data_IF_143328532768
#
_entry.id   IF_143328532768
#
_cell.length_a   1.000
_cell.length_b   1.000
_cell.length_c   1.000
_cell.angle_alpha   90.00
_cell.angle_beta   90.00
_cell.angle_gamma   90.00
#
_symmetry.space_group_name_H-M   'P 1'
#
loop_
_entity.id
_entity.type
_entity.pdbx_description
1 polymer ?
#
# COMPACT_ATOMS: atom_id res chain seq x y z
N UNK A 1 33.50 -58.10 25.05
CA UNK A 1 33.73 -56.31 25.08
C UNK A 1 32.54 -56.02 25.05
N UNK A 2 31.75 -54.89 25.84
CA UNK A 2 30.28 -54.41 25.59
C UNK A 2 30.87 -52.99 26.45
N UNK A 3 31.32 -52.27 25.39
CA UNK A 3 31.87 -50.76 26.21
C UNK A 3 31.11 -49.90 25.24
N UNK A 4 30.07 -48.58 25.21
CA UNK A 4 30.26 -47.46 24.80
C UNK A 4 28.71 -46.52 23.62
N UNK A 5 28.39 -48.12 23.57
CA UNK A 5 27.31 -47.38 22.50
C UNK A 5 26.15 -46.59 23.11
N UNK A 6 25.80 -46.31 24.90
CA UNK A 6 24.92 -45.73 25.23
C UNK A 6 25.17 -44.49 25.86
N UNK A 7 26.75 -44.07 25.45
CA UNK A 7 27.00 -42.89 26.53
C UNK A 7 27.56 -41.96 25.11
N UNK A 8 27.12 -42.37 24.19
CA UNK A 8 27.59 -41.51 22.93
C UNK A 8 25.93 -40.65 22.43
N UNK A 9 24.85 -41.67 22.82
CA UNK A 9 23.90 -41.11 22.61
C UNK A 9 22.95 -40.22 23.46
N UNK A 10 23.58 -40.31 24.82
CA UNK A 10 23.34 -39.28 25.83
C UNK A 10 23.78 -37.53 24.87
N UNK A 11 25.34 -38.16 24.70
CA UNK A 11 25.84 -36.53 24.44
C UNK A 11 24.87 -36.11 23.08
N UNK A 12 24.95 -36.87 21.97
CA UNK A 12 24.36 -36.16 21.10
C UNK A 12 23.01 -35.61 21.27
N UNK A 13 22.32 -36.43 22.59
CA UNK A 13 20.98 -35.38 22.74
C UNK A 13 21.16 -34.56 23.60
N UNK A 14 22.46 -34.29 24.29
CA UNK A 14 22.59 -32.94 24.92
C UNK A 14 23.01 -31.91 24.06
N UNK A 15 24.06 -32.57 23.12
CA UNK A 15 24.58 -31.45 22.20
C UNK A 15 23.61 -31.04 21.25
N UNK A 16 22.52 -31.34 20.99
CA UNK A 16 21.52 -30.98 20.30
C UNK A 16 20.51 -29.91 21.25
N UNK A 17 20.52 -30.10 21.81
CA UNK A 17 19.02 -29.47 23.23
C UNK A 17 19.99 -28.05 23.43
N UNK A 18 21.58 -27.87 23.56
CA UNK A 18 22.24 -27.18 23.42
C UNK A 18 22.49 -26.04 22.03
N UNK A 19 22.18 -26.74 20.93
CA UNK A 19 22.12 -25.87 19.67
C UNK A 19 21.08 -25.39 19.74
N UNK A 20 19.95 -25.89 19.92
CA UNK A 20 18.71 -25.19 19.98
C UNK A 20 18.10 -24.41 20.99
N UNK A 21 18.45 -24.52 22.14
CA UNK A 21 18.83 -23.73 22.73
C UNK A 21 19.56 -22.21 22.38
N UNK A 22 20.89 -21.87 21.79
CA UNK A 22 21.51 -21.19 21.26
C UNK A 22 20.66 -20.54 19.86
N UNK A 23 20.07 -21.34 19.38
CA UNK A 23 19.29 -21.21 17.96
C UNK A 23 18.63 -20.00 18.52
N UNK A 24 17.69 -20.61 19.44
CA UNK A 24 16.55 -19.56 20.41
C UNK A 24 16.97 -18.29 20.52
N UNK A 25 18.13 -18.41 21.01
CA UNK A 25 18.36 -17.20 22.39
C UNK A 25 18.96 -16.11 20.84
N UNK A 26 19.90 -17.02 19.55
CA UNK A 26 20.66 -16.54 18.74
C UNK A 26 19.08 -15.31 17.65
N UNK A 27 17.99 -16.00 17.87
CA UNK A 27 16.56 -15.87 17.08
C UNK A 27 16.06 -14.77 17.73
N UNK A 28 16.16 -14.53 19.07
CA UNK A 28 15.78 -13.70 19.92
C UNK A 28 16.36 -12.33 19.98
N UNK A 29 17.76 -12.68 20.18
CA UNK A 29 18.57 -11.09 19.62
C UNK A 29 18.66 -10.67 18.48
N UNK A 30 18.62 -11.70 17.25
CA UNK A 30 18.62 -10.98 15.90
C UNK A 30 17.10 -10.36 15.66
N UNK A 31 15.97 -10.65 16.80
CA UNK A 31 14.77 -9.81 16.77
C UNK A 31 14.69 -8.62 17.27
N UNK A 32 15.64 -8.86 18.20
CA UNK A 32 15.33 -7.07 19.04
C UNK A 32 16.15 -6.37 17.87
N UNK A 33 17.06 -6.46 17.29
CA UNK A 33 17.39 -5.35 16.44
C UNK A 33 17.13 -4.87 14.94
N UNK A 34 15.89 -5.35 14.70
CA UNK A 34 15.30 -4.85 13.75
C UNK A 34 13.66 -4.75 13.53
N UNK A 35 13.35 -4.75 15.05
CA UNK A 35 11.56 -4.21 15.44
C UNK A 35 11.86 -2.79 15.61
N UNK A 36 11.00 -1.87 14.20
CA UNK A 36 10.61 -0.66 14.72
C UNK A 36 9.70 -0.39 15.75
N UNK A 37 10.06 0.44 16.57
CA UNK A 37 9.50 0.66 17.85
C UNK A 37 7.72 0.50 17.57
N UNK A 38 6.99 -0.55 17.55
CA UNK A 38 5.88 -0.92 17.63
C UNK A 38 5.03 -0.61 19.18
N UNK A 39 4.49 0.81 18.83
CA UNK A 39 3.16 0.54 20.27
C UNK A 39 2.06 0.14 20.11
N UNK A 40 1.89 -0.82 21.52
CA UNK A 40 0.61 -1.29 21.04
C UNK A 40 -0.24 -0.32 21.39
N UNK A 41 -1.29 0.29 20.82
CA UNK A 41 -2.43 1.10 21.03
C UNK A 41 -3.79 0.65 21.03
N UNK A 42 -4.58 0.95 22.66
CA UNK A 42 -5.69 0.83 22.32
C UNK A 42 -6.95 1.70 21.94
N UNK A 43 -7.33 1.73 20.19
CA UNK A 43 -8.12 2.80 19.72
C UNK A 43 -9.12 3.16 20.24
N UNK A 44 -10.11 4.54 20.39
CA UNK A 44 -11.41 5.14 20.80
C UNK A 44 -11.92 4.52 19.80
N UNK A 45 -13.22 4.24 20.13
CA UNK A 45 -13.96 4.12 19.13
C UNK A 45 -15.06 5.52 19.06
N UNK A 46 -14.77 5.59 17.46
CA UNK A 46 -15.65 6.84 16.76
C UNK A 46 -16.80 6.84 16.09
N UNK A 47 -16.74 6.31 15.00
CA UNK A 47 -18.09 6.25 14.17
C UNK A 47 -17.88 4.34 13.27
N UNK A 48 -19.27 4.18 13.27
CA UNK A 48 -19.27 3.09 12.11
C UNK A 48 -20.06 2.92 10.97
N UNK A 49 -19.25 2.76 9.75
CA UNK A 49 -20.08 2.64 8.55
C UNK A 49 -20.18 1.27 8.36
N UNK A 50 -21.42 1.20 7.51
CA UNK A 50 -21.65 -0.29 7.00
C UNK A 50 -21.55 0.23 5.33
N UNK A 51 -21.24 -1.17 4.97
CA UNK A 51 -21.25 -1.02 3.50
C UNK A 51 -21.60 -2.49 3.35
N UNK A 52 -21.39 -2.96 2.08
CA UNK A 52 -21.24 -3.93 0.76
C UNK A 52 -19.84 -4.28 0.34
N UNK A 53 -19.39 -5.40 0.24
CA UNK A 53 -18.58 -5.75 -1.13
C UNK A 53 -18.97 -5.68 -2.41
N UNK A 54 -18.37 -5.58 -4.15
CA UNK A 54 -18.76 -5.20 -5.29
C UNK A 54 -17.63 -6.83 -5.80
N UNK A 55 -18.35 -7.98 -6.10
CA UNK A 55 -19.71 -7.40 -6.65
C UNK A 55 -20.79 -8.36 -5.81
N UNK A 56 -19.91 -9.20 -4.39
CA UNK A 56 -20.87 -9.92 -3.67
C UNK A 56 -21.85 -9.82 -3.02
N UNK A 57 -21.72 -8.39 -2.96
CA UNK A 57 -22.48 -7.76 -1.74
C UNK A 57 -22.81 -8.04 -0.19
N UNK A 58 -21.67 -8.93 -0.32
CA UNK A 58 -21.38 -9.08 1.36
C UNK A 58 -21.60 -7.86 2.43
N UNK A 59 -22.45 -7.78 3.48
CA UNK A 59 -22.11 -6.89 4.72
C UNK A 59 -20.61 -6.44 5.22
N UNK A 60 -20.37 -5.72 4.99
CA UNK A 60 -19.21 -4.96 5.68
C UNK A 60 -19.29 -3.52 6.37
N UNK A 61 -18.51 -3.74 7.64
CA UNK A 61 -18.93 -2.39 8.35
C UNK A 61 -16.84 -2.06 8.69
N UNK A 62 -16.52 -0.82 8.86
CA UNK A 62 -16.11 -0.29 8.94
C UNK A 62 -15.68 0.75 10.21
N UNK A 63 -14.87 0.54 11.45
CA UNK A 63 -14.71 0.54 12.63
C UNK A 63 -14.28 1.90 12.40
N UNK A 64 -14.12 3.35 12.31
CA UNK A 64 -13.02 4.28 12.26
C UNK A 64 -12.63 4.89 13.68
N UNK A 65 -12.03 4.36 14.21
CA UNK A 65 -11.49 4.68 15.59
C UNK A 65 -10.46 6.28 15.67
N UNK A 66 -9.80 6.44 17.05
CA UNK A 66 -9.23 7.78 17.00
C UNK A 66 -8.10 7.26 18.06
N UNK A 67 -6.77 7.70 17.70
CA UNK A 67 -5.35 7.63 18.91
C UNK A 67 -4.66 9.26 19.00
N UNK A 68 -4.22 9.23 19.77
CA UNK A 68 -3.35 10.39 20.00
C UNK A 68 -1.89 9.77 19.79
N UNK A 69 -1.81 8.24 19.11
CA UNK A 69 -0.56 8.17 19.00
C UNK A 69 -0.07 8.55 17.25
N UNK A 70 -1.53 8.55 16.46
CA UNK A 70 -1.41 8.56 14.77
C UNK A 70 -0.84 10.03 14.59
N UNK A 71 -0.11 9.68 13.66
CA UNK A 71 0.24 11.77 13.42
C UNK A 71 -1.10 12.43 12.55
N UNK A 72 -1.16 13.70 12.79
CA UNK A 72 -2.04 14.16 12.37
C UNK A 72 -1.81 14.91 11.19
N UNK A 73 -2.78 14.54 10.24
CA UNK A 73 -2.24 15.40 8.56
C UNK A 73 -2.15 16.32 8.36
N UNK A 74 -1.56 16.70 7.47
CA UNK A 74 -1.70 18.76 7.70
C UNK A 74 -2.81 19.35 7.20
N UNK A 75 -2.87 20.39 7.87
CA UNK A 75 -3.92 21.31 7.96
C UNK A 75 -4.62 21.38 6.24
N UNK A 76 -6.07 20.58 6.72
CA UNK A 76 -6.85 21.11 4.93
C UNK A 76 -7.96 22.11 5.22
N UNK A 77 -7.68 23.14 4.46
CA UNK A 77 -9.33 23.87 4.73
C UNK A 77 -10.11 23.25 3.42
N UNK A 78 -11.54 23.79 4.05
CA UNK A 78 -12.62 23.34 3.29
C UNK A 78 -12.62 23.34 1.41
N UNK A 79 -11.95 24.90 1.26
CA UNK A 79 -12.18 25.05 -0.23
C UNK A 79 -11.22 24.40 -1.03
N UNK A 80 -9.81 23.71 -0.34
CA UNK A 80 -8.84 22.78 -0.71
C UNK A 80 -9.13 21.30 -1.07
N UNK A 81 -10.34 21.17 -0.10
CA UNK A 81 -10.87 20.00 0.00
C UNK A 81 -11.87 19.47 -1.10
N UNK A 82 -12.80 20.59 -1.80
CA UNK A 82 -13.43 20.58 -3.27
C UNK A 82 -12.65 20.90 -4.21
N UNK A 83 -11.54 21.01 -4.19
CA UNK A 83 -10.50 21.13 -5.43
C UNK A 83 -9.98 19.88 -5.46
N UNK A 84 -9.65 19.19 -4.29
CA UNK A 84 -9.17 17.70 -4.22
C UNK A 84 -10.43 16.88 -4.43
N UNK A 85 -11.30 17.00 -4.25
CA UNK A 85 -12.35 16.00 -4.61
C UNK A 85 -12.92 16.50 -6.13
N UNK A 86 -12.88 17.56 -6.59
CA UNK A 86 -13.02 17.82 -8.03
C UNK A 86 -11.72 17.19 -9.20
N UNK A 87 -10.50 17.76 -8.20
CA UNK A 87 -9.33 16.66 -8.78
C UNK A 87 -9.40 15.60 -9.70
N UNK A 88 -8.32 15.51 -11.12
CA UNK A 88 -8.57 14.06 -11.75
C UNK A 88 -7.09 13.37 -10.92
N UNK A 89 -6.34 14.35 -10.23
CA UNK A 89 -5.06 13.35 -9.84
C UNK A 89 -5.36 13.87 -7.96
N UNK A 90 -6.45 13.13 -6.79
CA UNK A 90 -6.17 13.08 -5.75
C UNK A 90 -5.14 12.86 -4.88
N UNK A 91 -4.21 12.48 -5.52
CA UNK A 91 -2.93 12.13 -4.39
C UNK A 91 -2.11 12.95 -3.97
N UNK A 92 -2.12 14.52 -4.03
CA UNK A 92 -1.57 15.35 -3.30
C UNK A 92 -1.89 15.38 -2.33
N UNK A 93 -3.11 14.83 -1.39
CA UNK A 93 -3.50 14.92 0.14
C UNK A 93 -3.12 13.48 0.93
N UNK A 94 -2.02 12.96 1.35
CA UNK A 94 -2.42 11.55 2.41
C UNK A 94 -3.06 12.59 4.25
N UNK A 95 -3.68 10.91 4.08
CA UNK A 95 -4.21 10.96 5.56
C UNK A 95 -3.36 9.53 6.32
N UNK A 96 -2.65 9.96 7.52
CA UNK A 96 -1.74 8.96 7.92
C UNK A 96 -3.25 7.92 9.06
N UNK A 97 -3.44 6.48 8.56
CA UNK A 97 -4.06 6.02 9.64
C UNK A 97 -3.62 4.39 9.60
N UNK A 98 -4.03 4.02 10.53
CA UNK A 98 -3.57 2.27 10.87
C UNK A 98 -4.90 1.45 10.32
N UNK A 99 -4.84 0.43 9.22
CA UNK A 99 -5.83 -0.65 8.87
C UNK A 99 -5.46 -1.28 9.53
N UNK A 100 -6.41 -2.41 10.51
CA UNK A 100 -6.65 -3.17 11.11
C UNK A 100 -6.51 -4.44 10.16
N UNK A 101 -6.42 -5.94 10.58
CA UNK A 101 -7.19 -7.26 10.40
C UNK A 101 -8.41 -6.94 9.86
N UNK A 102 -9.24 -7.77 9.13
CA UNK A 102 -10.36 -8.09 8.96
C UNK A 102 -10.53 -8.66 9.76
N UNK A 103 -11.61 -8.79 10.69
CA UNK A 103 -12.33 -9.94 11.44
C UNK A 103 -13.91 -10.07 11.40
N UNK A 104 -13.94 -11.18 11.61
CA UNK A 104 -16.14 -11.81 11.68
C UNK A 104 -16.93 -11.64 12.94
N UNK A 105 -17.78 -10.52 12.05
CA UNK A 105 -18.43 -10.33 13.43
C UNK A 105 -20.07 -10.69 13.22
N UNK A 106 -20.83 -10.55 13.85
CA UNK A 106 -22.07 -11.03 13.77
C UNK A 106 -23.17 -9.66 13.45
N UNK A 107 -24.21 -9.42 12.56
CA UNK A 107 -25.09 -8.41 12.68
C UNK A 107 -26.04 -8.63 13.83
N UNK A 108 -27.19 -7.28 13.44
CA UNK A 108 -28.35 -7.37 14.17
C UNK A 108 -29.34 -8.87 14.06
N UNK A 109 -29.04 -9.37 12.59
CA UNK A 109 -29.87 -10.19 12.02
C UNK A 109 -29.57 -12.18 12.55
N UNK A 110 -28.53 -11.28 13.59
CA UNK A 110 -27.71 -13.18 13.69
C UNK A 110 -26.86 -13.51 12.10
N UNK A 111 -26.40 -12.71 10.88
CA UNK A 111 -25.86 -12.98 10.14
C UNK A 111 -23.97 -12.47 10.08
N UNK A 112 -23.28 -13.43 10.11
CA UNK A 112 -21.67 -13.20 9.90
C UNK A 112 -21.60 -12.16 8.95
N UNK A 113 -20.40 -11.35 8.97
CA UNK A 113 -20.45 -10.16 8.32
C UNK A 113 -18.76 -9.72 8.86
N UNK A 114 -18.38 -8.86 7.79
CA UNK A 114 -16.77 -8.65 8.32
C UNK A 114 -16.25 -7.36 8.71
N UNK A 115 -15.99 -6.95 9.78
CA UNK A 115 -15.76 -5.56 10.12
C UNK A 115 -14.02 -5.44 10.17
N UNK A 116 -13.93 -4.13 9.87
CA UNK A 116 -12.64 -3.49 9.70
C UNK A 116 -12.14 -2.52 10.74
N UNK A 117 -10.56 -1.88 11.49
CA UNK A 117 -10.96 -1.43 12.36
C UNK A 117 -9.68 -0.15 11.62
N UNK A 118 -10.43 0.45 11.43
CA UNK A 118 -9.54 2.02 10.87
C UNK A 118 -8.90 3.40 11.89
N UNK A 119 -7.52 3.37 12.43
CA UNK A 119 -7.51 4.03 12.98
C UNK A 119 -6.47 5.49 12.78
N UNK A 120 -6.94 6.55 13.09
CA UNK A 120 -6.76 8.18 13.04
C UNK A 120 -6.35 8.64 14.02
N UNK A 121 -5.70 9.98 13.40
CA UNK A 121 -5.41 10.66 14.64
C UNK A 121 -6.95 11.16 15.56
N UNK A 122 -6.73 11.40 16.90
CA UNK A 122 -7.66 12.29 17.75
C UNK A 122 -7.83 13.19 16.74
N UNK A 123 -7.46 14.42 16.67
CA UNK A 123 -7.60 16.07 15.87
C UNK A 123 -8.64 15.90 14.82
N UNK A 124 -7.63 14.92 13.70
CA UNK A 124 -8.38 15.13 12.66
C UNK A 124 -9.54 14.25 12.77
N UNK A 125 -9.77 13.34 13.76
CA UNK A 125 -11.19 12.87 13.69
C UNK A 125 -12.03 13.71 14.20
N UNK A 126 -12.35 14.75 15.39
CA UNK A 126 -12.55 15.48 15.64
C UNK A 126 -13.32 16.92 14.82
N UNK A 127 -12.23 16.91 14.05
CA UNK A 127 -12.41 17.94 12.75
C UNK A 127 -13.09 17.46 11.78
N UNK A 128 -13.26 16.10 11.52
CA UNK A 128 -14.09 15.40 10.35
C UNK A 128 -15.38 15.20 10.58
N UNK A 129 -16.02 14.57 11.72
CA UNK A 129 -17.04 14.82 12.63
C UNK A 129 -17.92 15.76 12.68
N UNK A 130 -17.31 17.10 12.46
CA UNK A 130 -18.48 18.70 13.14
C UNK A 130 -18.18 18.67 11.68
N UNK A 131 -17.69 18.44 10.31
CA UNK A 131 -18.14 18.98 9.46
C UNK A 131 -18.42 17.69 8.51
N UNK A 132 -19.87 18.05 7.88
CA UNK A 132 -20.26 16.79 6.96
C UNK A 132 -19.25 16.55 5.50
N UNK A 133 -18.80 17.60 5.11
CA UNK A 133 -18.11 17.05 3.74
C UNK A 133 -16.68 16.54 4.55
N UNK A 134 -15.99 17.03 5.30
CA UNK A 134 -14.87 16.37 6.16
C UNK A 134 -15.36 14.99 6.65
N UNK A 135 -16.40 14.67 6.88
CA UNK A 135 -16.82 13.31 7.50
C UNK A 135 -16.74 12.17 5.79
N UNK A 136 -17.44 12.57 4.95
CA UNK A 136 -17.55 12.18 4.14
C UNK A 136 -15.98 11.77 3.57
N UNK A 137 -15.18 12.65 3.26
CA UNK A 137 -14.11 12.67 2.58
C UNK A 137 -13.15 11.70 3.45
N UNK A 138 -13.26 11.40 4.87
CA UNK A 138 -12.70 10.80 5.69
C UNK A 138 -13.20 9.25 5.69
N UNK A 139 -14.35 8.90 5.59
CA UNK A 139 -14.90 7.65 5.05
C UNK A 139 -14.87 7.16 3.92
N UNK A 140 -14.50 8.42 2.42
CA UNK A 140 -14.08 7.94 1.66
C UNK A 140 -12.12 7.48 1.28
N UNK A 141 -11.87 7.91 1.93
CA UNK A 141 -10.09 7.75 2.09
C UNK A 141 -9.62 6.41 3.34
N UNK A 142 -11.16 6.59 4.39
CA UNK A 142 -10.62 5.23 4.99
C UNK A 142 -11.00 3.89 3.91
N UNK A 143 -11.89 4.06 3.25
CA UNK A 143 -12.84 3.00 2.08
C UNK A 143 -11.63 2.30 1.25
N UNK A 144 -10.92 3.37 0.53
CA UNK A 144 -10.06 3.34 -0.51
C UNK A 144 -8.83 2.69 0.18
N UNK A 145 -8.18 3.50 1.49
CA UNK A 145 -6.99 2.49 2.56
C UNK A 145 -7.38 1.26 2.39
N UNK A 146 -8.64 0.27 2.77
CA UNK A 146 -8.67 -0.73 3.06
C UNK A 146 -8.61 -1.71 1.13
N UNK A 147 -9.49 -0.89 0.10
CA UNK A 147 -9.59 -1.36 -0.85
C UNK A 147 -8.19 -2.03 -1.65
N UNK A 148 -7.49 -0.68 -1.30
CA UNK A 148 -6.30 -0.91 -1.61
C UNK A 148 -5.40 -2.10 -0.64
N UNK A 149 -5.42 -1.89 0.55
CA UNK A 149 -4.44 -2.93 1.41
C UNK A 149 -4.80 -4.64 1.28
N UNK A 150 -6.09 -4.58 1.04
CA UNK A 150 -7.09 -6.24 1.17
C UNK A 150 -7.14 -6.18 -0.16
N UNK A 151 -7.07 -5.65 -1.31
CA UNK A 151 -7.24 -6.17 -2.48
C UNK A 151 -9.21 -6.07 -2.66
N UNK A 152 -9.56 -5.16 -2.26
CA UNK A 152 -11.34 -5.26 -2.06
C UNK A 152 -12.02 -4.57 -2.63
N UNK A 153 -13.37 -4.41 -3.82
CA UNK A 153 -13.91 -3.25 -3.60
C UNK A 153 -15.02 -3.42 -3.10
N UNK A 154 -15.24 -1.77 -2.44
CA UNK A 154 -16.46 -1.62 -1.30
C UNK A 154 -17.54 -0.51 -2.42
N UNK A 155 -18.52 -0.69 -1.66
CA UNK A 155 -19.90 0.00 -2.47
C UNK A 155 -19.13 1.42 -2.02
N UNK A 156 -19.48 2.60 -2.79
CA UNK A 156 -19.84 3.67 -2.27
C UNK A 156 -20.95 4.13 -1.76
N UNK A 157 -22.41 3.64 -1.49
CA UNK A 157 -23.47 3.47 -1.14
C UNK A 157 -23.29 2.69 0.19
N UNK A 158 -22.64 4.20 1.12
CA UNK A 158 -22.67 3.26 2.63
C UNK A 158 -23.42 4.45 3.57
N UNK A 159 -23.42 3.69 4.81
CA UNK A 159 -24.34 4.07 6.13
C UNK A 159 -23.75 4.39 7.17
N UNK A 160 -23.30 5.51 7.42
CA UNK A 160 -22.92 5.47 9.14
C UNK A 160 -24.03 5.27 10.09
N UNK A 161 -23.52 4.28 11.05
CA UNK A 161 -24.81 4.11 11.50
C UNK A 161 -25.01 4.59 13.43
N UNK A 162 -26.05 5.01 13.11
CA UNK A 162 -26.41 6.10 14.54
C UNK A 162 -26.13 5.83 16.07
N UNK A 163 -26.76 4.59 16.00
CA UNK A 163 -26.38 3.97 18.05
C UNK A 163 -25.39 3.37 17.83
N UNK A 164 -24.36 2.63 17.01
CA UNK A 164 -23.11 2.12 16.97
C UNK A 164 -22.19 2.37 16.70
N UNK A 165 -21.00 3.05 17.48
CA UNK A 165 -19.67 3.75 17.40
C UNK A 165 -18.47 2.61 16.94
N UNK A 166 -19.07 1.19 17.26
CA UNK A 166 -17.78 -0.13 16.82
C UNK A 166 -18.92 -0.92 16.59
N UNK A 167 -18.49 -2.14 15.81
CA UNK A 167 -18.69 -3.44 15.65
C UNK A 167 -17.51 -4.33 16.31
N UNK A 168 -18.14 -5.23 17.56
CA UNK A 168 -17.16 -6.39 17.70
C UNK A 168 -16.74 -5.09 18.93
N UNK A 169 -15.20 -6.16 19.24
CA UNK A 169 -14.37 -6.11 20.49
C UNK A 169 -13.38 -5.11 19.77
N UNK A 170 -13.20 -3.93 21.27
CA UNK A 170 -12.20 -3.19 20.46
C UNK A 170 -10.55 -3.73 20.90
N UNK A 171 -10.10 -4.31 19.69
CA UNK A 171 -8.64 -5.04 19.89
C UNK A 171 -7.42 -4.09 20.07
N UNK A 172 -6.21 -4.27 20.51
CA UNK A 172 -5.21 -3.54 20.63
C UNK A 172 -4.42 -4.06 19.30
N UNK A 173 -4.08 -2.68 18.94
CA UNK A 173 -3.27 -2.59 17.42
C UNK A 173 -2.27 -1.94 17.60
N UNK A 174 -1.03 -2.73 16.98
CA UNK A 174 0.43 -2.52 16.66
C UNK A 174 0.29 -1.41 15.96
N UNK A 175 0.76 -0.04 16.12
CA UNK A 175 1.32 1.17 15.39
C UNK A 175 2.82 1.14 15.30
N UNK A 176 3.43 1.81 14.12
CA UNK A 176 4.74 1.90 14.19
C UNK A 176 4.79 3.33 14.59
N UNK A 177 5.28 3.95 15.80
CA UNK A 177 4.86 4.96 16.08
C UNK A 177 6.21 6.33 16.20
N UNK A 178 7.29 5.99 14.98
CA UNK A 178 7.80 6.74 14.39
C UNK A 178 8.63 6.22 12.95
N UNK A 179 8.07 7.50 12.01
CA UNK A 179 9.24 7.65 11.03
C UNK A 179 9.98 8.88 11.49
N UNK A 180 11.18 8.08 12.18
CA UNK A 180 12.01 9.34 12.73
C UNK A 180 11.75 10.41 10.75
N UNK A 181 12.00 11.89 11.08
CA UNK A 181 12.48 12.50 9.63
C UNK A 181 13.67 12.49 9.48
N UNK A 182 14.11 11.25 8.68
CA UNK A 182 15.48 10.69 7.97
C UNK A 182 15.68 11.15 7.02
N UNK A 183 16.09 12.58 7.26
CA UNK A 183 17.02 12.64 5.91
C UNK A 183 18.37 12.21 6.23
N UNK A 184 18.39 10.70 5.96
CA UNK A 184 19.67 9.54 6.05
C UNK A 184 20.17 9.91 4.55
N UNK A 185 21.24 10.05 4.28
CA UNK A 185 21.94 9.90 3.12
C UNK A 185 21.68 8.38 2.62
N UNK A 186 20.84 8.06 1.25
CA UNK A 186 20.79 6.37 0.59
C UNK A 186 21.26 6.01 0.74
N UNK A 187 22.05 4.95 1.36
CA UNK A 187 22.64 3.70 1.48
C UNK A 187 21.59 2.56 1.51
N UNK A 188 21.68 2.24 0.00
CA UNK A 188 20.31 1.66 -0.86
C UNK A 188 20.43 0.45 0.08
N UNK A 189 19.96 0.11 1.52
CA UNK A 189 19.12 -0.88 1.72
C UNK A 189 18.43 -0.56 3.12
N UNK A 190 17.29 -0.96 2.87
CA UNK A 190 16.26 -1.07 4.12
C UNK A 190 15.02 -0.51 4.13
N UNK A 191 14.08 -0.53 2.94
CA UNK A 191 12.52 -0.06 3.64
C UNK A 191 12.31 -1.41 3.02
N UNK A 192 11.55 -1.56 4.14
CA UNK A 192 10.45 -3.44 4.32
C UNK A 192 8.93 -3.08 3.49
N UNK A 193 9.20 -2.35 2.19
CA UNK A 193 8.08 -2.24 1.18
C UNK A 193 9.21 -2.79 0.40
N UNK A 194 9.00 -4.46 -0.12
CA UNK A 194 9.60 -4.64 -1.28
C UNK A 194 10.00 -3.54 -2.76
N UNK A 195 11.08 -2.93 -2.51
CA UNK A 195 11.52 -2.28 -3.89
C UNK A 195 10.72 -2.39 -5.10
N UNK A 196 9.95 -1.30 -5.50
CA UNK A 196 9.24 -1.55 -6.91
C UNK A 196 10.14 -1.88 -7.78
N UNK A 197 9.74 -3.16 -8.50
CA UNK A 197 10.41 -3.74 -9.07
C UNK A 197 11.19 -3.12 -10.60
N UNK A 198 11.95 -3.14 -10.85
CA UNK A 198 12.42 -2.18 -12.08
C UNK A 198 12.40 -3.55 -13.22
N UNK A 199 11.14 -3.08 -14.31
CA UNK A 199 10.65 -3.94 -15.21
C UNK A 199 11.70 -4.20 -16.56
N UNK A 200 11.45 -5.24 -16.95
CA UNK A 200 12.25 -5.40 -18.01
C UNK A 200 11.55 -5.18 -19.47
N UNK A 201 12.44 -4.35 -20.08
CA UNK A 201 12.09 -3.07 -21.03
C UNK A 201 13.26 -3.16 -22.07
N UNK A 202 13.13 -3.03 -23.49
CA UNK A 202 13.42 -2.88 -24.62
C UNK A 202 13.37 -1.33 -25.32
N UNK A 203 14.01 -0.78 -25.47
CA UNK A 203 13.94 0.39 -26.79
C UNK A 203 14.62 0.18 -28.09
N UNK A 204 13.45 0.11 -28.97
CA UNK A 204 13.37 -0.19 -30.68
C UNK A 204 13.42 1.15 -30.96
N UNK A 205 13.79 0.78 -32.35
CA UNK A 205 14.45 2.35 -33.29
C UNK A 205 13.05 1.61 -34.56
N UNK A 206 12.47 2.36 -35.10
CA UNK A 206 12.11 2.34 -36.07
C UNK A 206 12.18 4.13 -37.07
N UNK A 207 12.77 3.66 -38.40
CA UNK A 207 12.81 2.36 -39.11
C UNK A 207 14.41 1.86 -38.46
N UNK A 208 14.61 0.79 -38.79
CA UNK A 208 15.93 0.29 -38.69
C UNK A 208 16.94 0.22 -39.03
N UNK A 209 17.02 0.69 -40.12
CA UNK A 209 17.90 1.44 -41.04
C UNK A 209 17.74 2.75 -41.38
N UNK A 210 18.59 4.02 -41.67
CA UNK A 210 18.47 5.17 -41.62
C UNK A 210 18.36 6.41 -40.71
N UNK A 211 17.30 7.14 -41.05
CA UNK A 211 17.56 8.42 -40.20
C UNK A 211 15.86 8.07 -39.07
N UNK A 212 16.55 7.68 -38.27
CA UNK A 212 15.35 7.09 -36.83
C UNK A 212 14.21 8.08 -36.62
N UNK A 213 12.92 7.95 -37.02
CA UNK A 213 11.70 8.69 -37.42
C UNK A 213 11.17 7.96 -35.64
N UNK A 214 11.09 6.50 -35.33
CA UNK A 214 10.52 6.99 -33.86
C UNK A 214 10.90 5.96 -33.08
N UNK A 215 11.14 5.62 -31.63
CA UNK A 215 11.64 5.35 -30.54
C UNK A 215 10.22 4.11 -29.79
N UNK A 216 10.27 2.98 -29.95
CA UNK A 216 9.62 2.17 -28.81
C UNK A 216 9.91 1.63 -28.03
N UNK A 217 9.56 1.98 -26.75
CA UNK A 217 9.13 1.04 -26.37
C UNK A 217 8.56 -0.39 -25.39
N UNK A 218 9.14 -1.35 -25.25
CA UNK A 218 8.29 -2.48 -24.82
C UNK A 218 8.85 -2.83 -23.43
N UNK A 219 7.67 -2.54 -22.74
CA UNK A 219 8.05 -2.32 -21.14
C UNK A 219 7.35 -3.82 -20.67
N UNK A 220 7.72 -5.07 -19.96
CA UNK A 220 7.44 -5.73 -19.23
C UNK A 220 6.80 -6.06 -18.07
N UNK A 221 5.23 -6.16 -17.48
CA UNK A 221 4.63 -5.64 -16.58
C UNK A 221 4.08 -6.93 -15.89
N UNK A 222 4.55 -8.19 -15.60
CA UNK A 222 3.81 -9.09 -15.17
C UNK A 222 3.12 -8.98 -13.86
N UNK A 223 2.01 -9.34 -14.01
CA UNK A 223 1.05 -9.06 -12.75
C UNK A 223 0.39 -7.87 -12.66
N UNK A 224 0.46 -7.00 -13.38
CA UNK A 224 -0.32 -5.99 -13.77
C UNK A 224 -1.58 -6.34 -14.41
N UNK A 225 -2.89 -6.48 -13.61
CA UNK A 225 -4.27 -6.57 -14.12
C UNK A 225 -5.11 -5.31 -15.41
N UNK A 226 -4.94 -4.32 -14.94
CA UNK A 226 -5.17 -2.94 -15.40
C UNK A 226 -3.99 -1.99 -16.10
N UNK A 227 -4.23 -1.27 -16.70
CA UNK A 227 -3.86 0.27 -17.22
C UNK A 227 -4.08 1.42 -16.16
N UNK A 228 -4.72 0.96 -15.86
CA UNK A 228 -5.60 2.44 -14.63
C UNK A 228 -4.68 2.36 -13.09
N UNK A 229 -3.46 1.21 -13.34
CA UNK A 229 -2.88 1.05 -12.82
C UNK A 229 -1.50 1.79 -12.72
N UNK A 230 -1.08 2.13 -13.73
CA UNK A 230 -0.19 2.39 -14.54
C UNK A 230 -0.12 4.15 -14.64
N UNK A 231 0.86 4.64 -13.84
CA UNK A 231 1.01 6.27 -14.63
C UNK A 231 2.43 6.34 -14.91
N UNK A 232 2.25 6.90 -16.66
CA UNK A 232 3.79 7.12 -17.10
C UNK A 232 3.47 8.33 -17.59
N UNK A 233 4.85 8.70 -17.34
CA UNK A 233 5.23 10.38 -17.49
C UNK A 233 6.48 9.95 -18.46
N UNK A 234 6.07 11.14 -20.20
CA UNK A 234 7.23 11.49 -20.77
C UNK A 234 8.02 12.60 -20.39
N UNK A 235 8.96 12.78 -20.51
CA UNK A 235 10.01 14.19 -20.69
C UNK A 235 10.21 14.14 -22.31
N UNK A 236 11.19 15.04 -22.56
CA UNK A 236 12.01 15.35 -23.54
C UNK A 236 12.64 13.97 -24.28
N UNK A 237 13.74 13.82 -22.82
CA UNK A 237 14.73 12.71 -22.80
C UNK A 237 14.87 11.92 -21.49
N UNK A 238 13.36 11.71 -21.04
CA UNK A 238 13.22 10.48 -20.07
C UNK A 238 11.95 10.15 -19.62
N UNK A 239 11.94 8.93 -19.93
CA UNK A 239 10.50 8.24 -19.61
C UNK A 239 10.44 7.43 -17.99
N UNK A 240 9.59 7.98 -17.10
CA UNK A 240 8.93 7.02 -15.94
C UNK A 240 8.06 6.68 -15.99
N UNK A 241 8.03 5.23 -15.81
CA UNK A 241 6.21 5.02 -15.28
C UNK A 241 6.40 4.22 -13.81
N UNK A 242 5.27 4.35 -13.36
CA UNK A 242 5.38 3.38 -12.34
C UNK A 242 3.79 2.81 -11.67
N UNK A 243 3.96 1.41 -11.48
CA UNK A 243 2.84 0.43 -11.26
C UNK A 243 2.25 0.37 -9.96
N UNK A 244 1.05 1.31 -9.96
CA UNK A 244 0.62 0.57 -8.29
C UNK A 244 0.32 -0.22 -7.79
N UNK A 245 0.52 -0.48 -6.47
CA UNK A 245 0.54 0.45 -5.64
C UNK A 245 2.45 -0.19 -5.20
N UNK A 246 3.25 0.14 -6.40
CA UNK A 246 4.71 0.41 -6.33
C UNK A 246 4.79 -1.43 -6.90
N UNK A 247 4.14 -1.96 -7.58
CA UNK A 247 4.89 -3.06 -8.04
C UNK A 247 6.03 -3.02 -8.99
N UNK A 248 5.69 -1.83 -9.81
CA UNK A 248 7.09 -1.60 -10.82
C UNK A 248 7.20 -0.38 -10.55
N UNK A 249 8.81 -0.13 -10.98
CA UNK A 249 9.34 1.60 -10.84
C UNK A 249 10.06 1.21 -12.06
N UNK A 250 10.32 2.55 -13.45
CA UNK A 250 10.89 2.40 -14.37
C UNK A 250 10.91 3.64 -14.38
N UNK A 251 12.05 4.09 -14.51
CA UNK A 251 12.88 5.84 -14.97
C UNK A 251 14.36 5.89 -15.37
N UNK A 252 14.37 5.79 -16.94
CA UNK A 252 15.36 5.82 -17.83
C UNK A 252 15.37 6.78 -18.99
N UNK A 253 16.18 7.51 -19.02
CA UNK A 253 16.58 8.42 -20.41
C UNK A 253 16.89 7.54 -21.52
N UNK A 254 16.25 7.98 -22.18
CA UNK A 254 15.81 8.19 -23.26
C UNK A 254 17.20 8.78 -24.55
N UNK A 255 17.88 7.79 -25.48
CA UNK A 255 19.14 8.39 -26.15
C UNK A 255 18.48 9.28 -27.37
N UNK A 256 17.45 10.11 -27.48
CA UNK A 256 16.82 10.51 -28.25
C UNK A 256 16.18 11.75 -27.84
N UNK A 257 15.98 12.93 -28.18
CA UNK A 257 14.68 13.32 -27.83
C UNK A 257 13.52 13.42 -28.57
N UNK A 258 12.69 12.95 -27.61
CA UNK A 258 10.97 12.84 -28.37
C UNK A 258 10.16 13.93 -28.29
N UNK A 259 8.76 13.69 -29.19
CA UNK A 259 7.92 14.88 -29.15
C UNK A 259 6.75 13.77 -28.40
N UNK A 260 6.91 14.75 -27.15
CA UNK A 260 5.71 14.33 -26.31
C UNK A 260 4.37 14.32 -26.72
N UNK A 261 3.90 14.95 -27.22
CA UNK A 261 2.59 15.48 -27.40
C UNK A 261 2.06 14.37 -28.90
N UNK A 262 2.84 13.94 -29.53
CA UNK A 262 2.61 12.65 -30.91
C UNK A 262 2.78 11.33 -30.54
N UNK A 263 3.41 11.27 -28.71
CA UNK A 263 3.45 10.15 -28.29
C UNK A 263 2.23 9.17 -28.02
N UNK A 264 2.43 7.60 -28.11
CA UNK A 264 1.03 6.95 -27.71
C UNK A 264 1.63 5.80 -27.27
N UNK A 265 0.73 5.51 -26.05
CA UNK A 265 1.12 4.42 -25.43
C UNK A 265 0.14 3.07 -25.32
N UNK A 266 0.15 2.15 -25.11
CA UNK A 266 -0.94 1.12 -25.24
C UNK A 266 -0.37 0.18 -24.78
N UNK A 267 -1.45 -0.37 -24.06
CA UNK A 267 -0.95 -1.80 -22.44
C UNK A 267 -2.22 -3.03 -23.10
N UNK A 268 -1.11 -4.05 -23.63
CA UNK A 268 -1.82 -5.26 -23.33
C UNK A 268 -2.12 -6.37 -22.33
N UNK A 269 -3.46 -6.22 -21.65
CA UNK A 269 -3.82 -6.91 -20.52
C UNK A 269 -3.34 -8.62 -20.85
N UNK A 270 -3.16 -8.55 -21.52
CA UNK A 270 -2.95 -10.44 -21.91
C UNK A 270 -1.80 -10.65 -22.28
N UNK A 271 -0.90 -9.96 -22.62
CA UNK A 271 0.63 -10.12 -22.52
C UNK A 271 1.19 -9.33 -21.12
N UNK A 272 0.72 -8.20 -20.84
CA UNK A 272 0.89 -7.56 -19.75
C UNK A 272 1.78 -6.81 -20.32
N UNK A 273 2.49 -6.10 -21.46
CA UNK A 273 2.89 -5.47 -21.85
C UNK A 273 2.32 -4.03 -22.00
N UNK A 274 3.55 -3.14 -21.73
CA UNK A 274 3.01 -1.69 -21.99
C UNK A 274 3.92 -1.51 -23.42
N UNK A 275 3.75 -1.11 -24.62
CA UNK A 275 4.19 -0.39 -26.02
C UNK A 275 4.15 1.10 -25.67
N UNK A 276 5.04 2.00 -25.86
CA UNK A 276 5.57 3.09 -26.24
C UNK A 276 6.04 3.40 -27.15
N UNK A 277 5.03 4.03 -28.22
CA UNK A 277 5.37 4.80 -29.51
C UNK A 277 6.23 6.05 -29.62
N UNK A 278 7.39 6.61 -30.08
CA UNK A 278 7.65 8.07 -29.37
C UNK A 278 8.27 8.51 -30.88
N UNK A 279 7.34 9.40 -30.85
CA UNK A 279 8.26 10.29 -32.46
C UNK A 279 9.42 10.96 -31.91
N UNK A 280 10.20 10.49 -33.03
CA UNK A 280 11.95 11.48 -32.60
C UNK A 280 11.92 12.92 -33.14
N UNK A 281 11.97 13.96 -32.20
CA UNK A 281 12.58 15.12 -32.86
C UNK A 281 13.79 15.17 -33.79
N UNK A 282 13.59 15.38 -35.27
CA UNK A 282 14.52 15.45 -35.78
C UNK A 282 14.97 16.54 -35.51
N UNK A 283 16.74 16.76 -35.03
CA UNK A 283 17.60 18.26 -34.95
C UNK A 283 18.01 19.04 -36.09
#
# INVERSE_FOLDING_TARGET
METDSSLLSSEVDLEQQELYQQLLLQTMETRQSKIPESKVIRPQPGLCVKTLTLPDKQKVFVNICQSATVPTPPQLSREKLVELLESEDPSGYRVPMSLGEPHTEVDNSFQGCTAYDVVISEDFFQKCVKDPLFQQFLIAVSLEGLENKYNLELSRDWKVLKNRKFLGSVNEQNIRTNRKPVIQEINSRDTHTAPAKRPEFCLLVEPPAGDTEFLIAEIQLPGVASSRSLVLDLGEDRLVLNARPSLFHLDCFIPVFIDQEGSVALYNTNTQILTVTMPVVSS
#
